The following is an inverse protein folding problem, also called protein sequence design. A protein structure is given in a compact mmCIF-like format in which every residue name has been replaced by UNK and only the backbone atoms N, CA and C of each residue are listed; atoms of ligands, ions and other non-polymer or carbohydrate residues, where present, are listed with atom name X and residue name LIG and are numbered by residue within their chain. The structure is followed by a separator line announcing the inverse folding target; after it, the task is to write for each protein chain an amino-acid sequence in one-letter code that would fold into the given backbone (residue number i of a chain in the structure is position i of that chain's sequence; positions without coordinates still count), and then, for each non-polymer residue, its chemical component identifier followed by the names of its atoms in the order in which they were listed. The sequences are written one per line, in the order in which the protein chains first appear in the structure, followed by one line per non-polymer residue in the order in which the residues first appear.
data_IF_526984810465
#
_entry.id   IF_526984810465
#
_cell.length_a   1.000
_cell.length_b   1.000
_cell.length_c   1.000
_cell.angle_alpha   90.00
_cell.angle_beta   90.00
_cell.angle_gamma   90.00
#
_symmetry.space_group_name_H-M   'P 1'
#
loop_
_entity.id
_entity.type
_entity.pdbx_description
1 polymer ?
#
# COMPACT_ATOMS: atom_id res chain seq x y z
N UNK A 1 8.59 3.64 14.23
CA UNK A 1 10.14 3.19 13.42
C UNK A 1 11.48 3.83 13.40
N UNK A 2 12.82 3.91 13.31
CA UNK A 2 13.77 4.62 12.57
C UNK A 2 14.09 3.91 11.35
N UNK A 3 14.88 4.32 10.48
CA UNK A 3 15.21 4.14 9.07
C UNK A 3 16.16 4.61 9.07
N UNK A 4 17.26 4.47 8.29
CA UNK A 4 18.93 4.95 7.89
C UNK A 4 18.66 4.27 6.69
N UNK A 5 18.84 5.42 5.88
CA UNK A 5 19.26 4.77 3.90
C UNK A 5 20.76 5.31 3.77
N UNK A 6 21.58 4.22 3.45
CA UNK A 6 23.12 4.79 3.33
C UNK A 6 23.17 5.28 1.72
N UNK A 7 24.23 6.15 1.98
CA UNK A 7 24.59 7.03 0.69
C UNK A 7 25.41 5.69 -0.12
N UNK A 8 24.58 5.68 -1.79
CA UNK A 8 25.42 4.55 -2.28
C UNK A 8 26.38 5.59 -3.08
N UNK A 9 27.70 4.85 -3.22
CA UNK A 9 28.72 5.34 -4.18
C UNK A 9 28.72 5.66 -5.60
N UNK A 10 27.76 4.45 -6.02
CA UNK A 10 27.46 4.60 -7.45
C UNK A 10 25.99 5.34 -7.08
N UNK A 11 26.12 6.22 -7.70
CA UNK A 11 25.00 7.59 -7.65
C UNK A 11 24.30 7.24 -9.00
N UNK A 12 24.78 6.12 -9.79
CA UNK A 12 23.79 5.01 -11.19
C UNK A 12 22.37 4.46 -10.73
N UNK A 13 22.86 3.48 -9.64
CA UNK A 13 22.24 2.57 -9.31
C UNK A 13 21.00 2.87 -8.75
N UNK A 14 19.63 2.29 -9.82
CA UNK A 14 18.79 2.47 -9.17
C UNK A 14 18.36 2.15 -7.76
N UNK A 15 17.68 3.13 -7.15
CA UNK A 15 17.55 2.96 -5.41
C UNK A 15 15.90 3.46 -5.45
N UNK A 16 15.19 2.78 -5.03
CA UNK A 16 13.85 3.05 -4.16
C UNK A 16 13.62 2.40 -3.17
N UNK A 17 12.76 3.65 -1.90
CA UNK A 17 12.52 3.55 -0.71
C UNK A 17 11.29 3.98 -0.52
N UNK A 18 10.20 3.21 -0.37
CA UNK A 18 8.30 3.79 -0.16
C UNK A 18 8.26 2.84 0.81
N UNK A 19 7.88 4.38 2.10
CA UNK A 19 6.53 3.50 2.64
C UNK A 19 5.43 3.87 2.37
N UNK A 20 4.33 3.22 2.33
CA UNK A 20 2.83 3.56 2.18
C UNK A 20 2.26 3.15 3.45
N UNK A 21 0.65 3.90 3.77
CA UNK A 21 -0.37 3.41 4.86
C UNK A 21 -1.31 2.25 4.28
N UNK A 22 -2.16 2.12 5.39
CA UNK A 22 -2.80 0.84 5.03
C UNK A 22 -3.69 0.94 3.76
N UNK A 23 -3.63 2.51 3.58
CA UNK A 23 -4.85 2.96 2.09
C UNK A 23 -4.05 3.02 0.73
N UNK A 24 -2.31 2.20 1.05
CA UNK A 24 -1.83 2.79 -0.15
C UNK A 24 -1.47 3.84 -0.52
N UNK A 25 -1.82 4.86 0.35
CA UNK A 25 -1.14 6.45 -0.01
C UNK A 25 0.44 6.59 0.05
N UNK A 26 1.22 7.10 -0.40
CA UNK A 26 2.48 7.32 -0.17
C UNK A 26 2.54 8.21 1.40
N UNK A 27 3.76 7.72 1.84
CA UNK A 27 4.02 8.20 3.45
C UNK A 27 5.46 9.16 2.96
N UNK A 28 6.38 8.06 2.62
CA UNK A 28 7.68 8.27 2.01
C UNK A 28 7.97 7.44 0.62
N UNK A 29 8.55 8.56 0.10
CA UNK A 29 9.42 7.96 -0.93
C UNK A 29 10.85 8.96 -1.18
N UNK A 30 12.04 7.65 -1.64
CA UNK A 30 13.30 7.92 -1.30
C UNK A 30 14.26 7.41 -2.17
N UNK A 31 14.78 8.19 -2.71
CA UNK A 31 16.00 7.28 -3.72
C UNK A 31 16.57 7.92 -4.76
N UNK A 32 16.86 6.89 -6.28
CA UNK A 32 17.43 7.86 -7.06
C UNK A 32 16.99 9.12 -7.86
N UNK A 33 15.76 9.52 -7.45
CA UNK A 33 14.94 10.58 -7.93
C UNK A 33 15.78 12.12 -6.81
N UNK A 34 16.04 11.47 -5.68
CA UNK A 34 16.33 12.27 -5.03
C UNK A 34 18.39 12.53 -4.84
N UNK A 35 18.60 13.71 -3.95
CA UNK A 35 20.03 13.79 -3.84
C UNK A 35 20.55 13.07 -3.00
N UNK A 36 21.61 12.73 -3.17
CA UNK A 36 22.26 11.73 -2.89
C UNK A 36 21.45 10.49 -2.38
N UNK A 37 20.88 10.07 -3.34
CA UNK A 37 19.84 8.90 -3.39
C UNK A 37 18.60 9.03 -2.40
N UNK A 38 18.64 10.05 -1.70
CA UNK A 38 17.37 9.92 -0.28
C UNK A 38 18.23 9.77 0.99
N UNK A 39 19.67 9.09 0.81
CA UNK A 39 20.23 9.11 2.09
C UNK A 39 20.06 9.69 3.36
N UNK A 40 19.74 9.19 4.43
CA UNK A 40 19.83 9.67 5.72
C UNK A 40 18.73 9.16 6.55
N UNK A 41 18.71 9.97 8.05
CA UNK A 41 18.05 9.37 8.89
C UNK A 41 16.79 9.84 9.24
N UNK A 42 15.79 8.58 9.17
CA UNK A 42 14.80 9.14 9.43
C UNK A 42 13.91 8.38 10.43
N UNK A 43 12.80 9.24 11.32
CA UNK A 43 11.97 8.70 12.06
C UNK A 43 10.74 8.50 11.52
N UNK A 44 10.54 7.48 11.86
CA UNK A 44 8.59 7.16 11.16
C UNK A 44 7.94 7.10 12.80
N UNK A 45 7.00 8.59 12.48
CA UNK A 45 5.99 8.50 13.74
C UNK A 45 4.64 8.36 13.53
N UNK A 46 3.74 8.05 14.29
CA UNK A 46 2.45 7.91 14.44
C UNK A 46 1.59 9.02 14.74
N UNK A 47 1.18 9.70 13.79
CA UNK A 47 -0.11 11.08 13.83
C UNK A 47 0.82 12.17 14.39
N UNK A 48 0.48 12.56 15.65
CA UNK A 48 1.28 13.69 16.57
C UNK A 48 2.11 13.21 17.34
N UNK A 49 2.43 12.64 17.48
CA UNK A 49 3.64 11.86 18.42
C UNK A 49 5.03 12.45 17.86
N UNK A 50 5.52 13.25 19.45
CA UNK A 50 6.40 13.94 19.20
C UNK A 50 7.94 12.87 18.85
N UNK A 51 8.80 13.74 18.31
CA UNK A 51 10.40 13.13 18.11
C UNK A 51 10.51 13.34 19.77
N UNK A 52 11.11 11.69 20.25
CA UNK A 52 11.90 11.26 21.25
C UNK A 52 13.06 12.12 21.48
N UNK A 53 13.49 12.11 23.08
CA UNK A 53 15.01 12.59 23.25
C UNK A 53 15.95 11.83 22.41
N UNK A 54 16.84 12.44 22.19
CA UNK A 54 18.11 12.12 21.53
C UNK A 54 17.65 11.25 19.83
N UNK A 55 16.70 11.44 19.25
CA UNK A 55 16.41 11.77 17.69
C UNK A 55 15.73 13.14 17.05
N UNK A 56 16.81 14.18 17.98
CA UNK A 56 16.55 15.27 17.20
C UNK A 56 17.44 16.08 15.56
N UNK A 57 18.45 14.56 15.30
CA UNK A 57 18.92 14.67 14.22
C UNK A 57 18.14 14.28 13.00
N UNK A 58 17.34 13.11 13.20
CA UNK A 58 15.85 12.51 12.55
C UNK A 58 15.13 13.15 11.71
N UNK A 59 14.90 13.28 10.98
CA UNK A 59 13.92 13.33 10.07
C UNK A 59 12.57 13.06 10.61
N UNK A 60 11.27 13.74 11.03
CA UNK A 60 10.20 13.17 10.90
C UNK A 60 9.82 12.64 9.76
N UNK A 61 8.71 11.52 9.65
CA UNK A 61 8.22 11.19 8.83
C UNK A 61 6.95 10.68 9.40
N UNK A 62 5.73 11.54 9.02
CA UNK A 62 4.43 11.04 9.96
C UNK A 62 3.58 9.94 8.88
N UNK A 63 2.96 9.19 10.10
CA UNK A 63 1.75 8.59 9.30
C UNK A 63 0.54 8.47 9.77
N UNK A 64 -0.35 8.83 9.61
CA UNK A 64 -1.86 8.66 9.88
C UNK A 64 -2.46 7.15 10.65
N UNK A 65 -1.81 6.58 9.61
CA UNK A 65 -2.29 4.74 10.01
C UNK A 65 -1.04 4.23 11.05
N UNK A 66 -1.42 3.74 11.56
CA UNK A 66 -0.68 2.75 12.99
C UNK A 66 0.60 1.60 12.37
N UNK A 67 0.02 1.21 11.33
CA UNK A 67 0.98 -0.03 10.14
C UNK A 67 1.23 0.90 8.85
N UNK A 68 1.95 0.16 8.76
CA UNK A 68 2.88 0.82 7.14
C UNK A 68 3.30 -0.27 6.07
N UNK A 69 3.33 -0.16 5.27
CA UNK A 69 4.19 -1.59 4.36
C UNK A 69 5.43 -0.31 4.10
N UNK A 70 6.50 -1.10 3.78
CA UNK A 70 7.96 -0.30 3.40
C UNK A 70 8.42 -1.66 2.43
N UNK A 71 9.10 -0.63 1.88
CA UNK A 71 9.38 -1.44 0.38
C UNK A 71 10.57 -1.08 0.05
N UNK A 72 11.93 -1.51 -0.23
CA UNK A 72 13.42 -1.42 -0.80
C UNK A 72 13.56 -2.26 -2.22
N UNK A 73 13.86 -1.05 -2.91
CA UNK A 73 13.81 -1.89 -4.63
C UNK A 73 15.72 -0.98 -4.83
N UNK A 74 16.41 -2.18 -5.13
CA UNK A 74 18.01 -1.90 -5.31
C UNK A 74 17.94 -2.27 -6.33
N UNK A 75 18.57 -1.90 -7.40
CA UNK A 75 18.87 -2.68 -8.83
C UNK A 75 20.53 -3.57 -8.35
N UNK A 76 20.29 -4.82 -9.19
CA UNK A 76 21.21 -5.58 -9.55
C UNK A 76 22.07 -6.00 -10.80
N UNK A 77 23.13 -5.67 -11.15
CA UNK A 77 23.94 -6.09 -12.67
C UNK A 77 23.95 -7.12 -12.47
N UNK A 78 22.85 -7.75 -12.35
CA UNK A 78 23.47 -9.23 -12.28
C UNK A 78 24.04 -10.38 -11.02
N UNK A 79 24.72 -11.39 -11.74
CA UNK A 79 24.96 -12.15 -10.98
C UNK A 79 26.60 -11.87 -10.29
N UNK A 80 27.45 -11.55 -11.01
CA UNK A 80 28.56 -10.72 -10.61
C UNK A 80 28.53 -9.42 -9.65
N UNK A 81 27.31 -8.98 -9.35
CA UNK A 81 27.13 -8.33 -9.02
C UNK A 81 26.17 -8.14 -7.63
N UNK A 82 25.72 -9.49 -7.47
CA UNK A 82 25.04 -10.11 -5.87
C UNK A 82 25.43 -9.45 -4.35
N UNK A 83 27.08 -9.86 -4.81
CA UNK A 83 27.97 -9.42 -3.19
C UNK A 83 27.43 -8.38 -2.73
N UNK A 84 27.91 -6.76 -4.20
CA UNK A 84 28.05 -5.66 -4.17
C UNK A 84 26.25 -4.92 -3.67
N UNK A 85 25.67 -5.40 -4.19
CA UNK A 85 23.91 -5.32 -3.54
C UNK A 85 23.76 -5.87 -1.99
N UNK A 86 24.03 -6.84 -2.01
CA UNK A 86 23.94 -7.72 -0.73
C UNK A 86 24.61 -6.82 0.24
N UNK A 87 26.05 -6.15 0.29
CA UNK A 87 26.54 -5.36 0.72
C UNK A 87 25.89 -4.05 1.17
N UNK A 88 25.24 -3.27 0.35
CA UNK A 88 24.54 -2.14 0.20
C UNK A 88 23.33 -2.60 0.99
N UNK A 89 22.42 -3.49 0.45
CA UNK A 89 21.22 -3.90 1.44
C UNK A 89 21.79 -4.06 3.18
N UNK A 90 22.52 -4.59 3.64
CA UNK A 90 22.96 -4.38 4.72
C UNK A 90 23.79 -3.50 5.38
N UNK A 91 23.41 -2.28 4.59
CA UNK A 91 23.87 -1.06 5.26
C UNK A 91 22.39 -0.40 5.78
N UNK A 92 21.07 -0.86 5.31
CA UNK A 92 20.00 -0.29 5.77
C UNK A 92 19.62 -0.31 7.18
N UNK A 93 19.11 0.60 8.10
CA UNK A 93 18.91 0.03 9.79
C UNK A 93 17.37 0.38 9.20
N UNK A 94 16.65 -0.46 9.58
CA UNK A 94 15.09 -0.44 10.02
C UNK A 94 14.82 -1.23 11.54
N UNK A 95 14.48 -0.13 12.25
CA UNK A 95 14.39 -0.64 13.81
C UNK A 95 13.19 -0.18 14.58
N UNK A 96 12.71 -1.21 15.41
CA UNK A 96 11.41 -0.55 16.15
C UNK A 96 11.95 0.45 17.09
N UNK A 97 12.08 1.89 17.28
CA UNK A 97 11.67 2.79 18.27
C UNK A 97 11.22 2.06 19.57
N UNK A 98 10.61 1.73 19.72
CA UNK A 98 9.85 0.88 21.11
C UNK A 98 9.33 -0.72 20.77
N UNK A 99 10.41 -1.89 20.51
CA UNK A 99 10.69 -3.06 20.50
C UNK A 99 9.31 -3.69 21.08
N UNK A 100 8.92 -3.54 22.40
CA UNK A 100 8.03 -4.06 23.29
C UNK A 100 6.44 -3.47 22.58
N UNK A 101 6.58 -2.65 21.61
CA UNK A 101 5.40 -2.60 21.00
C UNK A 101 4.68 -3.31 19.70
N UNK A 102 5.75 -3.90 19.09
CA UNK A 102 6.04 -5.02 18.05
C UNK A 102 4.88 -5.88 18.51
N UNK A 103 3.90 -6.14 17.68
CA UNK A 103 3.18 -7.10 17.28
C UNK A 103 3.46 -7.87 16.46
N UNK A 104 3.72 -9.38 17.02
CA UNK A 104 3.77 -10.16 16.34
C UNK A 104 2.57 -10.81 15.48
N UNK A 105 2.44 -10.90 14.11
CA UNK A 105 1.58 -11.57 13.46
C UNK A 105 1.54 -13.24 13.08
N UNK A 106 0.59 -13.87 12.74
CA UNK A 106 -0.01 -14.68 12.55
C UNK A 106 0.43 -14.97 10.67
N UNK A 107 1.34 -16.22 10.76
CA UNK A 107 1.80 -16.28 9.77
C UNK A 107 0.59 -16.44 8.13
N UNK A 108 0.88 -16.24 6.92
CA UNK A 108 -0.39 -15.98 6.17
C UNK A 108 -0.33 -17.91 5.92
N UNK A 109 -1.37 -18.11 5.82
CA UNK A 109 -1.80 -19.47 4.88
C UNK A 109 -1.04 -20.09 4.19
N UNK A 110 -0.48 -21.16 3.97
CA UNK A 110 -0.06 -22.14 3.11
C UNK A 110 -0.83 -22.01 1.93
N UNK A 111 -0.14 -21.68 0.29
CA UNK A 111 -0.47 -21.65 -0.59
C UNK A 111 -1.17 -19.99 -1.07
N UNK A 112 -0.94 -18.99 -0.07
CA UNK A 112 -1.16 -17.49 -0.29
C UNK A 112 -0.64 -17.26 -1.42
N UNK A 113 -1.31 -16.73 -2.75
CA UNK A 113 -0.71 -16.17 -4.05
C UNK A 113 -1.12 -14.77 -4.30
N UNK A 114 -1.27 -13.97 -3.66
CA UNK A 114 -0.92 -12.85 -3.77
C UNK A 114 -2.22 -11.99 -3.00
N UNK A 115 -2.80 -10.85 -3.50
CA UNK A 115 -3.76 -10.22 -2.78
C UNK A 115 -5.06 -10.17 -3.81
N UNK A 116 -4.83 -9.91 -5.15
CA UNK A 116 -6.16 -10.59 -6.30
C UNK A 116 -6.83 -12.05 -5.89
N UNK A 117 -6.14 -13.30 -5.01
CA UNK A 117 -6.48 -14.11 -4.92
C UNK A 117 -7.53 -13.97 -4.02
N UNK A 118 -7.12 -13.70 -2.63
CA UNK A 118 -7.71 -13.51 -1.69
C UNK A 118 -9.12 -12.61 -1.66
N UNK A 119 -9.55 -11.46 -2.73
CA UNK A 119 -9.94 -10.36 -3.19
C UNK A 119 -11.38 -11.17 -3.88
N UNK A 120 -10.65 -12.37 -4.33
CA UNK A 120 -11.56 -13.23 -5.58
C UNK A 120 -12.28 -14.47 -5.07
N UNK A 121 -11.93 -14.48 -3.56
CA UNK A 121 -11.90 -15.87 -3.31
C UNK A 121 -13.22 -15.71 -1.70
N UNK A 122 -12.07 -14.15 -1.39
CA UNK A 122 -13.09 -13.95 0.20
C UNK A 122 -14.47 -13.74 0.20
N UNK A 123 -15.23 -14.35 1.27
CA UNK A 123 -16.56 -14.44 1.42
C UNK A 123 -16.92 -13.08 2.34
N UNK A 124 -18.21 -12.67 1.62
CA UNK A 124 -18.57 -11.51 2.56
C UNK A 124 -18.48 -11.28 4.00
N UNK A 125 -19.19 -12.38 5.16
CA UNK A 125 -18.55 -12.39 6.16
C UNK A 125 -17.09 -11.85 6.34
N UNK A 126 -15.85 -12.60 5.57
CA UNK A 126 -14.89 -12.70 6.03
C UNK A 126 -14.07 -11.08 5.59
N UNK A 127 -14.74 -10.64 4.46
CA UNK A 127 -14.44 -8.86 4.33
C UNK A 127 -14.73 -8.18 5.46
N UNK A 128 -16.08 -8.31 5.32
CA UNK A 128 -16.28 -7.45 6.42
C UNK A 128 -15.72 -7.50 7.86
N UNK A 129 -15.59 -8.59 8.47
CA UNK A 129 -14.60 -8.70 9.47
C UNK A 129 -13.19 -8.33 9.87
N UNK A 130 -12.85 -8.24 8.79
CA UNK A 130 -11.06 -8.00 8.19
C UNK A 130 -11.04 -6.48 7.82
N UNK A 131 -12.31 -6.19 7.39
CA UNK A 131 -12.71 -4.47 7.48
C UNK A 131 -12.83 -3.98 9.06
N UNK A 132 -13.52 -4.20 9.61
CA UNK A 132 -13.97 -3.92 10.62
C UNK A 132 -12.48 -3.76 11.79
N UNK A 133 -11.82 -4.83 11.68
CA UNK A 133 -10.34 -5.53 12.06
C UNK A 133 -9.37 -4.38 12.24
N UNK A 134 -9.54 -3.54 10.83
CA UNK A 134 -8.36 -2.26 10.26
C UNK A 134 -8.88 -1.02 9.91
N UNK A 135 -10.64 -0.77 10.62
CA UNK A 135 -10.73 0.97 10.58
C UNK A 135 -10.03 1.18 11.72
N UNK A 136 -9.88 0.47 12.75
CA UNK A 136 -9.21 1.66 13.91
C UNK A 136 -8.20 1.91 13.77
N UNK A 137 -7.38 1.10 12.68
CA UNK A 137 -6.15 1.68 12.50
C UNK A 137 -5.84 2.20 11.56
N UNK A 138 -6.60 2.68 10.55
CA UNK A 138 -6.96 3.85 9.62
C UNK A 138 -7.25 5.19 9.66
N UNK A 139 -6.98 6.51 9.26
CA UNK A 139 -7.67 7.35 9.49
C UNK A 139 -8.75 7.53 7.99
N UNK A 140 -9.49 7.65 8.16
CA UNK A 140 -10.87 7.74 7.43
C UNK A 140 -11.21 9.58 6.95
N UNK A 141 -11.66 9.66 5.81
CA UNK A 141 -12.64 11.40 5.36
C UNK A 141 -14.27 11.08 5.98
N UNK A 142 -14.88 11.73 6.61
CA UNK A 142 -15.92 12.15 6.59
C UNK A 142 -17.21 11.20 5.71
N UNK A 143 -16.50 11.12 4.72
CA UNK A 143 -17.67 10.30 3.76
C UNK A 143 -17.58 9.45 3.97
N UNK A 144 -15.92 8.99 4.02
CA UNK A 144 -16.08 7.15 4.22
C UNK A 144 -16.65 7.32 5.94
N UNK A 145 -16.30 7.57 6.68
CA UNK A 145 -16.78 7.67 7.98
C UNK A 145 -18.45 7.14 7.84
N UNK A 146 -19.48 8.19 7.26
CA UNK A 146 -20.42 8.20 6.92
C UNK A 146 -20.98 6.83 6.81
N UNK A 147 -20.52 6.31 5.27
CA UNK A 147 -20.96 5.19 4.88
C UNK A 147 -20.69 4.02 5.92
N UNK A 148 -19.65 3.90 6.79
CA UNK A 148 -19.48 2.82 7.52
C UNK A 148 -19.86 2.93 8.92
N UNK A 149 -20.75 4.25 9.25
CA UNK A 149 -21.81 4.63 10.01
C UNK A 149 -23.59 3.63 9.49
N UNK A 150 -23.64 3.47 8.25
CA UNK A 150 -24.44 3.43 7.66
C UNK A 150 -24.86 2.01 7.64
N UNK A 151 -23.83 1.44 7.55
CA UNK A 151 -23.41 0.16 7.27
C UNK A 151 -23.10 -0.34 8.93
N UNK A 152 -23.15 0.35 9.63
CA UNK A 152 -22.96 0.04 11.14
C UNK A 152 -21.38 -0.44 11.33
N UNK A 153 -20.73 -0.78 10.31
CA UNK A 153 -19.06 -1.38 10.55
C UNK A 153 -18.20 -0.55 11.45
N UNK A 154 -18.22 0.78 12.14
CA UNK A 154 -18.05 1.24 13.50
C UNK A 154 -18.94 0.66 14.78
N UNK A 155 -19.83 -0.38 14.58
CA UNK A 155 -20.34 -0.71 15.98
C UNK A 155 -19.67 -1.71 16.38
N UNK A 156 -18.91 -2.18 17.42
CA UNK A 156 -17.95 -3.09 17.81
C UNK A 156 -19.12 -4.59 18.42
N UNK A 157 -20.18 -4.18 17.99
CA UNK A 157 -21.87 -5.14 18.55
C UNK A 157 -21.92 -5.79 16.92
N UNK A 158 -21.41 -5.05 16.03
CA UNK A 158 -22.11 -5.61 14.52
C UNK A 158 -20.99 -6.82 14.21
N UNK A 159 -22.15 -7.83 14.43
CA UNK A 159 -21.63 -9.26 13.58
C UNK A 159 -22.42 -9.53 12.28
N UNK A 160 -21.88 -9.98 11.15
CA UNK A 160 -22.75 -9.84 9.96
C UNK A 160 -23.02 -11.49 10.16
N UNK A 161 -23.02 -12.65 10.94
CA UNK A 161 -23.79 -13.84 11.07
C UNK A 161 -24.98 -13.70 11.99
N UNK A 162 -25.27 -12.50 12.86
CA UNK A 162 -26.40 -12.49 13.32
C UNK A 162 -27.14 -11.35 12.93
N UNK A 163 -27.07 -11.06 11.57
CA UNK A 163 -28.28 -10.24 10.68
C UNK A 163 -29.17 -11.51 10.47
N UNK A 164 -30.83 -11.00 10.01
CA UNK A 164 -31.66 -11.40 9.09
C UNK A 164 -30.69 -11.66 7.91
N UNK A 165 -31.40 -12.54 7.42
CA UNK A 165 -30.99 -13.82 6.24
C UNK A 165 -31.01 -12.91 5.16
N UNK A 166 -32.10 -11.85 5.09
CA UNK A 166 -32.09 -11.15 3.50
C UNK A 166 -31.67 -10.41 3.78
N UNK A 167 -30.51 -9.76 4.69
CA UNK A 167 -29.78 -8.56 4.71
C UNK A 167 -28.98 -9.01 4.36
N UNK A 168 -28.33 -10.27 5.14
CA UNK A 168 -26.50 -10.96 4.60
C UNK A 168 -27.15 -11.44 3.36
N UNK A 169 -27.92 -11.59 2.48
CA UNK A 169 -28.01 -11.22 1.11
C UNK A 169 -27.99 -10.23 0.38
N UNK A 170 -28.67 -9.26 0.64
CA UNK A 170 -28.18 -7.76 0.14
C UNK A 170 -26.91 -7.51 0.20
N UNK A 171 -26.04 -7.76 1.62
CA UNK A 171 -25.02 -7.39 1.72
C UNK A 171 -23.95 -8.46 0.73
N UNK A 172 -23.75 -9.60 0.53
CA UNK A 172 -23.33 -10.44 -0.58
C UNK A 172 -23.58 -10.24 -1.61
N UNK A 173 -24.78 -9.56 -1.93
CA UNK A 173 -24.63 -8.88 -3.56
C UNK A 173 -24.26 -7.70 -3.69
N UNK A 174 -24.08 -7.07 -2.47
CA UNK A 174 -23.61 -5.48 -2.35
C UNK A 174 -21.57 -5.58 -2.42
N UNK A 175 -21.40 -6.79 -1.99
CA UNK A 175 -19.94 -7.29 -2.06
C UNK A 175 -19.09 -7.66 -3.71
N UNK A 176 -20.23 -8.49 -4.22
CA UNK A 176 -20.29 -8.69 -5.71
C UNK A 176 -20.22 -7.28 -6.61
N UNK A 177 -21.47 -6.90 -6.40
CA UNK A 177 -21.04 -5.74 -7.27
C UNK A 177 -20.05 -4.74 -6.85
N UNK A 178 -19.60 -4.68 -5.94
CA UNK A 178 -18.12 -3.99 -5.44
C UNK A 178 -17.12 -4.08 -6.44
N UNK A 179 -17.18 -5.70 -6.53
CA UNK A 179 -16.13 -6.24 -7.05
C UNK A 179 -15.95 -6.40 -8.40
N UNK A 180 -17.51 -6.29 -9.08
CA UNK A 180 -17.19 -6.21 -10.40
C UNK A 180 -17.43 -4.46 -10.55
N UNK A 181 -17.62 -3.72 -10.04
CA UNK A 181 -17.30 -2.15 -10.01
C UNK A 181 -15.74 -1.64 -10.54
N UNK A 182 -14.87 -2.71 -9.12
CA UNK A 182 -13.45 -2.45 -9.08
C UNK A 182 -12.97 -3.26 -10.34
N UNK A 183 -13.49 -4.27 -11.18
CA UNK A 183 -12.52 -4.76 -12.00
C UNK A 183 -12.78 -4.34 -13.23
N UNK A 184 -13.80 -3.32 -13.74
CA UNK A 184 -14.51 -2.84 -15.35
C UNK A 184 -14.16 -1.42 -14.86
N UNK A 185 -13.45 -1.20 -13.98
CA UNK A 185 -13.14 0.51 -13.32
C UNK A 185 -12.26 0.67 -15.44
N UNK A 186 -13.05 1.75 -16.17
CA UNK A 186 -12.46 2.38 -16.93
C UNK A 186 -12.20 3.91 -16.33
N UNK A 187 -11.58 4.38 -15.61
CA UNK A 187 -11.53 5.46 -15.01
C UNK A 187 -10.24 6.56 -16.21
N UNK A 188 -10.39 7.81 -16.05
CA UNK A 188 -9.33 8.30 -16.90
C UNK A 188 -7.80 9.00 -16.32
N UNK A 189 -7.86 8.17 -15.83
CA UNK A 189 -6.53 8.75 -14.24
C UNK A 189 -5.21 8.20 -15.28
N UNK A 190 -5.83 7.10 -15.97
CA UNK A 190 -4.50 7.31 -17.37
C UNK A 190 -3.90 7.83 -18.41
N UNK A 191 -2.94 7.06 -19.45
CA UNK A 191 -2.32 7.53 -20.15
C UNK A 191 -2.76 6.37 -21.33
N UNK A 192 -3.30 6.76 -22.52
CA UNK A 192 -3.50 5.52 -23.39
C UNK A 192 -3.09 5.98 -24.93
N UNK A 193 -2.42 5.03 -25.51
CA UNK A 193 -1.53 5.35 -26.46
C UNK A 193 -1.35 4.05 -27.20
N UNK A 194 -1.99 3.65 -28.76
CA UNK A 194 -1.29 2.76 -29.32
C UNK A 194 -1.89 1.14 -29.12
N UNK A 195 -3.02 1.30 -28.21
CA UNK A 195 -3.49 -0.09 -27.04
C UNK A 195 -2.57 -0.14 -25.70
N UNK A 196 -1.39 0.86 -25.36
CA UNK A 196 -0.70 0.72 -24.25
C UNK A 196 -1.35 1.63 -23.17
N UNK A 197 -1.96 1.18 -22.12
CA UNK A 197 -2.49 2.37 -21.11
C UNK A 197 -1.34 2.22 -19.87
N UNK A 198 -1.08 3.28 -19.25
CA UNK A 198 -0.59 3.20 -17.68
C UNK A 198 -1.42 4.21 -17.03
N UNK A 199 -1.39 4.16 -15.80
CA UNK A 199 -1.96 4.74 -14.93
C UNK A 199 -0.81 5.65 -14.30
N UNK A 200 -0.99 7.14 -14.51
CA UNK A 200 0.08 8.43 -14.25
C UNK A 200 -0.64 8.72 -13.34
N UNK A 201 -1.93 8.75 -12.74
CA UNK A 201 -2.46 10.23 -11.78
C UNK A 201 -2.84 9.69 -10.90
N UNK A 202 -2.40 10.71 -9.97
CA UNK A 202 -2.76 10.43 -8.35
C UNK A 202 -2.45 8.48 -7.81
N UNK A 203 -1.51 8.12 -8.35
CA UNK A 203 -1.39 6.38 -8.05
C UNK A 203 -0.35 6.58 -6.77
N UNK A 204 -0.69 6.62 -5.37
CA UNK A 204 -0.07 6.63 -4.08
C UNK A 204 -0.52 7.93 -3.73
N UNK A 205 -1.46 8.90 -4.56
CA UNK A 205 -2.07 10.18 -3.78
C UNK A 205 -3.67 10.15 -4.04
N UNK A 206 -4.50 8.96 -3.73
CA UNK A 206 -5.65 9.10 -4.11
C UNK A 206 -6.57 10.15 -3.79
N UNK A 207 -6.55 10.73 -2.42
CA UNK A 207 -7.32 11.29 -2.08
C UNK A 207 -8.74 10.67 -1.60
N UNK A 208 -10.15 11.29 -2.80
CA UNK A 208 -11.09 10.84 -2.83
C UNK A 208 -11.61 9.49 -3.82
N UNK A 209 -10.70 9.39 -4.74
CA UNK A 209 -10.71 7.98 -5.89
C UNK A 209 -10.84 7.19 -4.98
N UNK A 210 -11.80 6.69 -4.64
CA UNK A 210 -11.86 5.29 -3.63
C UNK A 210 -11.80 4.19 -4.90
N UNK A 211 -12.80 4.46 -5.99
CA UNK A 211 -12.51 3.09 -7.18
C UNK A 211 -11.55 2.99 -7.71
N UNK A 212 -10.89 4.51 -8.07
CA UNK A 212 -9.06 4.10 -8.24
C UNK A 212 -8.40 3.32 -7.61
N UNK A 213 -8.51 4.09 -6.31
CA UNK A 213 -7.16 3.43 -5.80
C UNK A 213 -7.64 1.69 -5.30
N UNK A 214 -9.26 1.31 -5.56
CA UNK A 214 -9.33 -0.04 -4.70
C UNK A 214 -9.02 -0.72 -6.31
N UNK A 215 -9.37 -0.14 -7.75
CA UNK A 215 -8.71 -1.04 -8.61
C UNK A 215 -6.89 -0.61 -8.89
N UNK A 216 -6.66 -0.04 -8.98
CA UNK A 216 -5.29 0.01 -8.34
C UNK A 216 -4.43 -1.31 -7.50
N UNK A 217 -5.21 -1.20 -6.18
CA UNK A 217 -4.55 -2.41 -5.43
C UNK A 217 -5.20 -3.61 -5.64
N UNK A 218 -6.36 -3.70 -6.42
CA UNK A 218 -6.55 -4.89 -6.97
C UNK A 218 -5.38 -5.82 -7.89
N UNK A 219 -5.10 -5.13 -8.53
CA UNK A 219 -3.81 -5.33 -9.77
C UNK A 219 -2.40 -5.24 -9.10
N UNK A 220 -2.11 -4.15 -8.56
CA UNK A 220 -0.46 -3.78 -7.85
C UNK A 220 -0.81 -2.90 -6.77
N UNK A 221 -0.38 -4.58 -5.86
CA UNK A 221 -0.02 -4.20 -4.36
C UNK A 221 1.42 -3.08 -4.28
N UNK A 222 1.00 -1.67 -3.06
CA UNK A 222 1.96 -1.11 -3.18
C UNK A 222 2.43 -0.82 -4.56
N UNK A 223 1.74 0.08 -5.10
CA UNK A 223 2.09 0.94 -5.89
C UNK A 223 3.20 2.15 -6.09
N UNK A 224 4.34 2.57 -7.06
CA UNK A 224 4.67 3.76 -6.96
C UNK A 224 4.72 4.86 -7.29
N UNK A 225 4.94 5.73 -6.68
CA UNK A 225 4.63 7.20 -7.06
C UNK A 225 5.18 6.83 -9.12
N UNK A 226 4.29 7.71 -9.80
CA UNK A 226 4.54 7.96 -11.08
C UNK A 226 5.89 8.66 -11.46
N UNK A 227 6.14 9.33 -10.50
CA UNK A 227 7.78 10.18 -10.41
C UNK A 227 8.69 9.01 -10.40
N UNK A 228 8.61 7.83 -9.65
CA UNK A 228 9.44 6.82 -9.33
C UNK A 228 9.00 5.37 -10.56
N UNK A 229 8.09 4.98 -10.93
CA UNK A 229 8.39 4.56 -11.90
C UNK A 229 7.20 4.51 -13.00
N UNK A 230 6.85 3.99 -14.41
CA UNK A 230 5.60 4.23 -15.05
C UNK A 230 6.04 2.27 -15.07
N UNK A 231 4.85 1.75 -15.37
CA UNK A 231 4.37 0.73 -15.47
C UNK A 231 3.47 0.53 -16.60
N UNK A 232 3.80 0.46 -18.03
CA UNK A 232 2.87 0.56 -19.03
C UNK A 232 2.27 -0.87 -19.22
N UNK A 233 0.48 -1.33 -19.11
CA UNK A 233 0.20 -2.02 -20.05
C UNK A 233 -0.26 -2.25 -20.90
N UNK A 234 -0.35 -3.69 -21.73
CA UNK A 234 -0.83 -3.61 -23.08
C UNK A 234 -1.89 -5.05 -22.89
N UNK A 235 -2.77 -4.26 -23.22
CA UNK A 235 -4.01 -5.56 -23.27
C UNK A 235 -4.24 -5.99 -24.13
N UNK A 236 -4.15 -5.61 -25.48
CA UNK A 236 -4.67 -6.37 -26.96
C UNK A 236 -3.04 -6.00 -27.57
N UNK A 237 -2.75 -6.68 -28.66
CA UNK A 237 -1.34 -6.69 -29.78
C UNK A 237 -2.44 -5.75 -31.01
N UNK A 238 -1.53 -5.36 -31.81
CA UNK A 238 -1.92 -4.53 -32.69
C UNK A 238 -3.16 -4.91 -33.82
N UNK A 239 -3.16 -6.42 -33.33
CA UNK A 239 -4.46 -7.05 -34.20
C UNK A 239 -6.03 -6.91 -33.48
N UNK A 240 -5.67 -6.60 -32.31
CA UNK A 240 -6.67 -6.84 -31.14
C UNK A 240 -6.92 -8.08 -30.17
N UNK A 241 -5.80 -8.87 -30.39
CA UNK A 241 -5.93 -10.38 -29.58
C UNK A 241 -5.40 -10.34 -28.22
N UNK A 242 -5.81 -10.56 -27.29
CA UNK A 242 -5.43 -10.44 -26.12
C UNK A 242 -4.73 -11.79 -25.64
#
# INVERSE_FOLDING_TARGET
YILEIPRLEDDKRYLLVNILNLKTEMVLSKGTKNKDNGAGKYIILYRDEKVPEGYEDYIPIRSEDSRNYFIIRLESYGENDYGKANAIQDQFVMRALYPERIVERESLPDGYNGQSYFMTQMKPAEFIRRLQGTIADTRHDETMLTYMRQLRLLDPAFSYEELPEHLQKEIASGFEDGLQAILQYSGTEGYESNGWHAYIDSVGEYGRKYRYRAHINYFAVMPNLYSDTISPNLETDSDGNV
#
